data_IF_848348909095
#
_entry.id   IF_848348909095
#
_cell.length_a   1.000
_cell.length_b   1.000
_cell.length_c   1.000
_cell.angle_alpha   90.00
_cell.angle_beta   90.00
_cell.angle_gamma   90.00
#
_symmetry.space_group_name_H-M   'P 1'
#
loop_
_entity.id
_entity.type
_entity.pdbx_description
1 polymer ?
#
# COMPACT_ATOMS: atom_id res chain seq x y z
N UNK A 1 -5.54 -15.00 11.32
CA UNK A 1 -6.12 -13.48 11.69
C UNK A 1 -7.53 -13.83 10.24
N UNK A 2 -8.20 -12.80 11.11
CA UNK A 2 -9.57 -13.07 9.97
C UNK A 2 -9.33 -12.60 8.89
N UNK A 3 -9.85 -12.92 7.67
CA UNK A 3 -9.72 -11.47 6.72
C UNK A 3 -10.20 -10.44 7.01
N UNK A 4 -11.33 -10.27 7.24
CA UNK A 4 -11.65 -9.00 7.54
C UNK A 4 -11.06 -8.06 8.44
N UNK A 5 -10.25 -8.28 9.30
CA UNK A 5 -9.60 -7.70 10.42
C UNK A 5 -8.60 -7.17 9.61
N UNK A 6 -7.92 -8.57 8.68
CA UNK A 6 -6.83 -7.92 8.02
C UNK A 6 -7.19 -7.00 6.98
N UNK A 7 -8.00 -6.65 6.13
CA UNK A 7 -8.67 -5.94 5.22
C UNK A 7 -9.24 -4.11 5.88
N UNK A 8 -9.14 -4.57 7.31
CA UNK A 8 -9.34 -3.11 8.13
C UNK A 8 -8.03 -2.67 8.43
N UNK A 9 -7.41 -3.44 8.42
CA UNK A 9 -6.02 -3.13 8.80
C UNK A 9 -5.25 -2.17 7.50
N UNK A 10 -5.20 -3.31 6.54
CA UNK A 10 -5.12 -2.51 5.07
C UNK A 10 -5.26 -0.89 4.69
N UNK A 11 -6.89 -1.05 5.26
CA UNK A 11 -7.81 0.46 4.89
C UNK A 11 -7.06 1.43 5.81
N UNK A 12 -7.17 0.97 7.12
CA UNK A 12 -6.27 1.90 8.12
C UNK A 12 -4.98 2.33 7.44
N UNK A 13 -4.09 1.18 7.44
CA UNK A 13 -2.81 1.48 7.12
C UNK A 13 -2.89 2.32 5.87
N UNK A 14 -3.18 1.83 4.82
CA UNK A 14 -3.09 2.61 3.40
C UNK A 14 -3.74 4.25 3.57
N UNK A 15 -4.95 4.20 4.50
CA UNK A 15 -5.11 5.69 4.68
C UNK A 15 -4.75 6.53 5.20
N UNK A 16 -3.92 6.24 6.07
CA UNK A 16 -2.60 6.64 6.66
C UNK A 16 -1.72 7.22 6.23
N UNK A 17 -0.64 6.13 5.60
CA UNK A 17 0.05 6.79 4.63
C UNK A 17 -0.07 7.48 3.94
N UNK A 18 -1.36 7.28 3.10
CA UNK A 18 -1.53 8.22 2.08
C UNK A 18 -2.05 9.67 2.56
N UNK A 19 -2.60 9.67 3.75
CA UNK A 19 -2.99 11.32 3.91
C UNK A 19 -1.75 11.81 4.50
N UNK A 20 -0.96 10.87 5.34
CA UNK A 20 0.41 11.60 5.93
C UNK A 20 1.14 11.99 4.48
N UNK A 21 1.09 11.46 3.09
CA UNK A 21 2.18 11.75 2.49
C UNK A 21 1.22 13.15 1.43
N UNK A 22 -0.09 13.31 1.60
CA UNK A 22 -0.48 14.25 0.81
C UNK A 22 -0.77 15.67 2.00
N UNK A 23 -0.43 15.57 3.19
CA UNK A 23 -0.43 16.40 3.83
C UNK A 23 0.84 16.92 4.72
N UNK A 24 1.66 15.96 4.50
CA UNK A 24 3.11 16.42 5.20
C UNK A 24 4.10 15.66 4.47
N UNK A 25 4.46 15.93 3.49
CA UNK A 25 5.30 14.90 2.63
C UNK A 25 6.73 14.81 2.95
N UNK A 26 6.87 15.73 3.86
CA UNK A 26 8.72 16.35 4.44
C UNK A 26 8.52 15.42 6.08
N UNK A 27 7.73 14.94 6.42
CA UNK A 27 7.46 14.09 7.68
C UNK A 27 7.89 13.08 7.22
N UNK A 28 7.05 12.37 6.13
CA UNK A 28 6.82 11.05 5.60
C UNK A 28 8.25 11.05 4.95
N UNK A 29 8.98 11.83 4.06
CA UNK A 29 9.86 11.38 3.28
C UNK A 29 11.69 11.54 4.51
N UNK A 30 11.55 11.93 5.71
CA UNK A 30 12.11 12.11 6.53
C UNK A 30 11.85 10.54 7.00
N UNK A 31 11.35 10.07 7.53
CA UNK A 31 10.64 8.77 7.90
C UNK A 31 11.46 7.92 7.06
N UNK A 32 11.05 8.16 5.74
CA UNK A 32 11.77 7.30 4.71
C UNK A 32 12.85 7.15 4.66
N UNK A 33 13.78 7.82 5.26
CA UNK A 33 15.23 8.28 5.49
C UNK A 33 15.71 9.11 4.12
N UNK A 34 14.87 10.07 3.81
CA UNK A 34 15.37 10.95 2.49
C UNK A 34 16.15 12.10 3.37
N UNK A 35 17.03 12.30 3.06
CA UNK A 35 17.78 13.47 3.42
C UNK A 35 17.39 15.11 2.81
N UNK A 36 17.14 15.62 3.53
CA UNK A 36 16.56 17.07 3.22
C UNK A 36 17.63 17.80 2.53
N UNK A 37 17.35 19.19 1.73
CA UNK A 37 16.23 19.47 1.61
C UNK A 37 15.27 18.72 0.60
N UNK A 38 14.17 18.39 0.50
CA UNK A 38 13.18 17.66 -0.25
C UNK A 38 13.20 18.41 -1.40
N UNK A 39 13.52 17.93 -2.94
CA UNK A 39 12.99 18.80 -3.71
C UNK A 39 11.53 18.36 -4.47
N UNK A 40 11.20 19.41 -5.40
CA UNK A 40 10.03 19.59 -5.56
C UNK A 40 9.51 17.96 -6.39
N UNK A 41 10.20 17.65 -6.82
CA UNK A 41 10.27 16.45 -7.90
C UNK A 41 10.26 15.32 -6.61
N UNK A 42 10.71 15.50 -6.14
CA UNK A 42 10.66 13.90 -5.01
C UNK A 42 9.01 14.64 -4.26
N UNK A 43 8.85 15.35 -3.88
CA UNK A 43 7.60 16.29 -3.34
C UNK A 43 6.24 15.59 -3.72
N UNK A 44 6.18 16.00 -5.29
CA UNK A 44 5.61 15.50 -6.25
C UNK A 44 5.20 13.86 -6.09
N UNK A 45 6.00 13.27 -6.24
CA UNK A 45 6.15 11.73 -6.37
C UNK A 45 5.60 11.02 -4.98
N UNK A 46 5.79 11.93 -3.70
CA UNK A 46 5.67 11.30 -2.60
C UNK A 46 3.72 11.79 -2.66
N UNK A 47 3.16 12.98 -2.85
CA UNK A 47 1.88 13.49 -3.32
C UNK A 47 1.25 12.20 -3.91
N UNK A 48 1.77 12.03 -5.32
CA UNK A 48 1.35 10.91 -6.13
C UNK A 48 0.77 9.66 -5.32
N UNK A 49 1.68 8.89 -4.66
CA UNK A 49 1.88 7.89 -3.80
C UNK A 49 0.92 8.04 -2.87
N UNK A 50 0.56 9.40 -2.08
CA UNK A 50 -0.35 9.43 -0.84
C UNK A 50 -1.83 8.96 -1.74
N UNK A 51 -1.83 10.10 -3.12
CA UNK A 51 -3.33 9.74 -3.52
C UNK A 51 -3.81 8.44 -3.83
N UNK A 52 -2.31 7.45 -4.45
CA UNK A 52 -3.02 6.53 -5.15
C UNK A 52 -3.25 5.35 -3.89
N UNK A 53 -2.77 6.09 -2.49
CA UNK A 53 -3.05 4.56 -1.32
C UNK A 53 -4.54 5.54 -0.54
N UNK A 54 -4.60 6.54 -0.65
CA UNK A 54 -6.18 6.91 -0.16
C UNK A 54 -6.74 6.54 -1.38
N UNK A 55 -6.89 6.50 -2.19
CA UNK A 55 -8.16 6.09 -3.34
C UNK A 55 -8.17 4.48 -3.01
N UNK A 56 -7.41 3.51 -2.84
CA UNK A 56 -7.03 2.20 -2.80
C UNK A 56 -7.94 1.99 -1.27
N UNK A 57 -7.98 2.58 -0.45
CA UNK A 57 -8.13 2.70 0.91
C UNK A 57 -9.47 3.03 1.12
N UNK A 58 -10.17 3.77 0.28
CA UNK A 58 -11.67 4.10 -0.01
C UNK A 58 -12.18 2.89 -1.17
N UNK A 59 -11.47 2.33 -1.83
CA UNK A 59 -12.18 1.62 -2.49
C UNK A 59 -12.26 0.33 -2.11
N UNK A 60 -11.68 -0.10 -1.13
CA UNK A 60 -11.87 -1.02 -0.11
C UNK A 60 -12.83 -0.95 1.35
N UNK A 61 -12.47 0.34 1.41
CA UNK A 61 -13.21 1.06 2.51
C UNK A 61 -15.16 0.37 1.96
N UNK A 62 -15.44 1.21 0.95
CA UNK A 62 -16.51 1.25 0.13
C UNK A 62 -17.31 0.08 -0.13
N UNK A 63 -16.39 -1.21 -0.66
CA UNK A 63 -16.47 -2.52 -0.73
C UNK A 63 -17.02 -3.39 0.93
N UNK A 64 -16.49 -2.67 1.74
CA UNK A 64 -16.58 -3.53 2.85
C UNK A 64 -17.84 -2.89 3.39
N UNK A 65 -18.00 -1.37 3.29
CA UNK A 65 -19.46 -0.80 3.74
C UNK A 65 -20.64 -1.37 3.10
N UNK A 66 -20.43 -1.51 1.50
CA UNK A 66 -21.71 -1.61 1.02
C UNK A 66 -21.56 -2.79 0.53
N UNK A 67 -20.98 -3.88 1.32
CA UNK A 67 -21.21 -5.36 1.43
C UNK A 67 -21.24 -5.95 -0.28
N UNK A 68 -19.86 -5.12 -0.75
CA UNK A 68 -19.92 -6.30 -1.73
C UNK A 68 -19.99 -7.21 -2.07
N UNK A 69 -20.00 -7.79 -3.33
CA UNK A 69 -19.54 -9.54 -3.69
C UNK A 69 -18.69 -10.11 -3.19
N UNK A 70 -18.21 -11.04 -3.18
CA UNK A 70 -17.05 -11.47 -3.05
C UNK A 70 -16.27 -11.34 -4.62
N UNK A 71 -16.37 -11.73 -5.39
CA UNK A 71 -16.38 -11.29 -6.75
C UNK A 71 -15.88 -9.84 -7.06
N UNK A 72 -16.09 -8.94 -6.10
CA UNK A 72 -16.34 -7.62 -6.72
C UNK A 72 -14.90 -7.34 -5.65
N UNK A 73 -14.98 -7.65 -4.31
CA UNK A 73 -13.94 -7.25 -3.12
C UNK A 73 -12.81 -8.01 -3.95
N UNK A 74 -12.98 -9.51 -4.39
CA UNK A 74 -11.21 -10.19 -4.80
C UNK A 74 -10.93 -9.32 -5.77
N UNK A 75 -11.57 -8.76 -6.69
CA UNK A 75 -11.11 -8.01 -7.22
C UNK A 75 -10.05 -6.36 -6.81
N UNK A 76 -10.72 -5.77 -6.16
CA UNK A 76 -10.41 -4.87 -5.54
C UNK A 76 -9.30 -5.53 -4.67
N UNK A 77 -9.03 -6.24 -4.13
CA UNK A 77 -7.96 -6.61 -3.21
C UNK A 77 -6.80 -7.24 -4.00
N UNK A 78 -7.10 -7.72 -5.30
CA UNK A 78 -6.10 -8.20 -6.38
C UNK A 78 -5.17 -6.51 -6.93
N UNK A 79 -6.26 -5.84 -7.27
CA UNK A 79 -5.52 -4.39 -7.40
C UNK A 79 -4.72 -4.15 -7.23
N UNK A 80 -4.85 -3.99 -5.41
CA UNK A 80 -4.48 -3.91 -4.39
C UNK A 80 -2.80 -3.93 -4.01
N UNK A 81 -3.05 -5.60 -4.26
CA UNK A 81 -1.98 -6.37 -4.05
C UNK A 81 -0.74 -6.17 -5.10
N UNK A 82 -1.06 -6.36 -6.29
CA UNK A 82 -0.47 -5.74 -7.92
C UNK A 82 0.16 -4.76 -7.74
N UNK A 83 -0.50 -3.39 -7.38
CA UNK A 83 0.19 -1.98 -6.62
C UNK A 83 1.29 -2.40 -6.03
N UNK A 84 0.95 -3.10 -4.68
CA UNK A 84 2.01 -3.36 -3.81
C UNK A 84 3.37 -4.01 -4.08
N UNK A 85 3.16 -4.92 -5.11
CA UNK A 85 4.13 -5.87 -5.61
C UNK A 85 5.21 -4.66 -6.64
N UNK A 86 4.32 -4.10 -7.40
CA UNK A 86 5.13 -3.53 -8.21
C UNK A 86 5.78 -2.34 -7.26
N UNK A 87 5.13 -1.85 -6.13
CA UNK A 87 6.27 -0.94 -5.16
C UNK A 87 7.81 -1.64 -5.00
N UNK A 88 7.26 -2.84 -4.43
CA UNK A 88 8.35 -3.75 -3.91
C UNK A 88 9.76 -3.58 -4.84
N UNK A 89 9.09 -4.01 -6.40
CA UNK A 89 9.84 -3.96 -6.99
C UNK A 89 10.71 -3.07 -7.57
N UNK A 90 10.21 -1.91 -7.68
CA UNK A 90 10.47 -0.66 -8.25
C UNK A 90 11.90 -0.10 -6.84
N UNK A 91 10.98 -0.16 -5.65
CA UNK A 91 11.85 0.52 -4.51
C UNK A 91 13.04 -0.51 -4.31
N UNK A 92 12.78 -2.16 -5.01
CA UNK A 92 14.24 -2.72 -4.39
C UNK A 92 15.22 -2.32 -5.92
N UNK A 93 14.62 -2.03 -6.60
CA UNK A 93 15.40 -1.66 -8.26
C UNK A 93 16.14 -0.72 -7.92
N UNK A 94 15.11 0.44 -7.37
CA UNK A 94 15.56 1.50 -7.08
C UNK A 94 17.50 1.95 -5.97
N UNK A 95 17.12 1.05 -5.23
CA UNK A 95 18.06 0.68 -4.09
C UNK A 95 19.26 0.20 -4.56
N UNK A 96 18.97 -0.72 -5.51
CA UNK A 96 20.13 -1.29 -6.30
C UNK A 96 20.93 -0.75 -6.98
N UNK A 97 20.16 0.42 -8.30
CA UNK A 97 20.61 0.97 -8.65
C UNK A 97 21.59 2.41 -8.21
N UNK A 98 21.11 3.01 -7.05
CA UNK A 98 21.71 3.38 -6.47
C UNK A 98 21.69 3.93 -5.01
N UNK A 99 22.12 2.71 -4.30
CA UNK A 99 22.27 2.52 -2.77
C UNK A 99 23.20 3.57 -2.04
N UNK A 100 23.56 4.43 -2.76
CA UNK A 100 23.66 5.44 -1.72
C UNK A 100 22.88 7.08 -2.20
N UNK A 101 22.04 6.63 -2.74
CA UNK A 101 21.06 8.16 -3.13
C UNK A 101 20.12 8.09 -1.83
N UNK A 102 19.85 9.29 -2.26
CA UNK A 102 18.83 9.64 -1.28
C UNK A 102 17.85 9.48 -0.38
N UNK A 103 17.03 8.91 -1.69
CA UNK A 103 15.90 8.05 -1.73
C UNK A 103 15.92 6.58 -0.19
N UNK A 104 15.02 6.83 0.37
CA UNK A 104 14.91 5.85 1.29
C UNK A 104 13.83 4.56 1.15
N UNK A 105 14.07 3.68 0.26
CA UNK A 105 13.36 2.68 -0.30
C UNK A 105 12.59 1.77 0.70
N UNK A 106 13.85 1.39 1.93
CA UNK A 106 13.33 0.87 2.66
C UNK A 106 11.56 0.52 3.23
N UNK A 107 11.51 1.72 4.06
CA UNK A 107 10.54 1.95 5.05
C UNK A 107 8.85 1.34 3.27
N UNK A 108 9.42 2.51 2.13
CA UNK A 108 7.95 2.31 1.22
C UNK A 108 8.12 0.54 1.11
N UNK A 109 8.94 0.14 1.02
CA UNK A 109 9.40 -1.28 0.37
C UNK A 109 8.81 -2.46 1.50
N UNK A 110 9.07 -2.03 2.79
CA UNK A 110 8.22 -2.82 4.25
C UNK A 110 6.73 -2.58 4.30
N UNK A 111 6.05 -1.23 3.81
CA UNK A 111 4.97 -0.85 3.80
C UNK A 111 4.32 -1.66 2.75
N UNK A 112 5.01 -1.64 1.89
CA UNK A 112 4.04 -2.41 0.03
C UNK A 112 4.32 -3.91 0.67
N UNK A 113 5.33 -4.62 1.36
CA UNK A 113 5.33 -6.07 1.54
C UNK A 113 4.29 -6.20 2.46
N UNK A 114 4.08 -5.40 3.54
CA UNK A 114 2.93 -5.50 4.58
C UNK A 114 1.77 -5.20 4.08
N UNK A 115 1.40 -4.81 2.85
CA UNK A 115 0.48 -4.23 1.72
C UNK A 115 -0.22 -6.10 1.12
N UNK A 116 0.93 -6.46 0.60
CA UNK A 116 0.76 -7.79 -0.23
C UNK A 116 0.04 -8.56 1.26
N UNK A 117 0.65 -8.99 2.11
CA UNK A 117 0.65 -10.02 2.82
C UNK A 117 -0.75 -9.68 3.59
N UNK A 118 -1.26 -8.65 3.87
CA UNK A 118 -2.42 -8.39 4.46
C UNK A 118 -3.48 -8.50 3.41
N UNK A 119 -3.55 -8.02 2.32
CA UNK A 119 -3.77 -8.20 1.17
C UNK A 119 -4.25 -9.45 0.69
N UNK A 120 -3.27 -10.68 0.50
CA UNK A 120 -3.87 -11.83 0.47
C UNK A 120 -4.38 -12.66 1.78
N UNK A 121 -4.46 -12.13 3.21
CA UNK A 121 -4.89 -12.63 3.74
C UNK A 121 -6.13 -11.74 4.39
N UNK A 122 -6.41 -10.88 3.53
CA UNK A 122 -8.04 -10.48 3.73
C UNK A 122 -8.67 -10.86 2.71
N UNK A 123 -8.46 -11.92 1.69
CA UNK A 123 -9.06 -12.69 0.63
C UNK A 123 -10.18 -13.89 1.05
N UNK A 124 -11.16 -13.38 0.94
CA UNK A 124 -12.27 -14.84 1.36
C UNK A 124 -12.16 -16.48 0.79
N UNK A 125 -11.93 -16.02 -0.38
CA UNK A 125 -12.40 -17.29 -0.81
C UNK A 125 -10.60 -17.61 -1.87
N UNK A 126 -9.80 -17.58 -0.45
CA UNK A 126 -8.49 -17.96 -1.44
C UNK A 126 -8.12 -19.27 -1.47
N UNK A 127 -7.80 -19.46 -3.07
CA UNK A 127 -6.85 -20.82 -2.90
C UNK A 127 -5.73 -21.08 -2.55
N UNK A 128 -5.16 -20.17 -1.65
CA UNK A 128 -4.17 -20.10 -1.12
C UNK A 128 -4.21 -20.73 0.01
N UNK A 129 -5.44 -21.14 0.66
CA UNK A 129 -6.04 -21.48 2.33
C UNK A 129 -6.45 -22.12 1.56
N UNK A 130 -6.70 -22.88 0.69
CA UNK A 130 -7.16 -24.20 0.40
C UNK A 130 -8.87 -24.52 0.77
N UNK A 131 -9.52 -23.16 0.56
CA UNK A 131 -11.00 -22.92 1.35
C UNK A 131 -11.62 -22.52 0.43
N UNK A 132 -12.58 -23.21 0.27
CA UNK A 132 -13.41 -22.82 -0.97
C UNK A 132 -14.99 -22.56 -0.62
N UNK A 133 -15.23 -22.23 -0.53
CA UNK A 133 -16.42 -22.53 -0.11
C UNK A 133 -17.21 -21.61 -0.78
N UNK A 134 -18.52 -21.50 -0.56
CA UNK A 134 -19.19 -21.39 -1.12
C UNK A 134 -19.73 -21.46 -0.87
#
# INVERSE_FOLDING_TARGET
>A
MQPKKCRRMLVSGRAAVGWSAILAPKLLAKAWGVKSPLRSDIKYAIRLFGIRNVILAYQLYQAERLDADPEELEEILRQGITVDIFDVLFGVGARMAKPEGDFGAGLPVIASLAGVALGFLGRENSELFGGRHR
#
